data_IF_067868770810
#
_entry.id   IF_067868770810
#
_cell.length_a   1.000
_cell.length_b   1.000
_cell.length_c   1.000
_cell.angle_alpha   90.00
_cell.angle_beta   90.00
_cell.angle_gamma   90.00
#
_symmetry.space_group_name_H-M   'P 1'
#
loop_
_entity.id
_entity.type
_entity.pdbx_description
1 polymer ?
#
# COMPACT_ATOMS: atom_id res chain seq x y z
N UNK A 1 2.24 4.85 -13.86
CA UNK A 1 1.50 5.91 -14.18
C UNK A 1 1.03 5.60 -15.87
N UNK A 2 0.71 4.81 -16.63
CA UNK A 2 0.25 4.85 -17.88
C UNK A 2 -1.41 4.70 -17.68
N UNK A 3 -1.47 3.55 -16.46
CA UNK A 3 -2.97 3.72 -15.90
C UNK A 3 -3.17 4.73 -15.29
N UNK A 4 -2.25 5.59 -14.72
CA UNK A 4 -2.63 7.03 -14.35
C UNK A 4 -3.21 8.16 -15.19
N UNK A 5 -2.57 8.24 -16.29
CA UNK A 5 -2.86 8.96 -17.61
C UNK A 5 -3.62 8.40 -18.30
N UNK A 6 -4.04 7.04 -18.12
CA UNK A 6 -5.59 6.67 -18.92
C UNK A 6 -6.76 7.79 -18.43
N UNK A 7 -6.55 7.31 -17.03
CA UNK A 7 -7.67 7.89 -15.83
C UNK A 7 -7.65 9.54 -16.09
N UNK A 8 -6.66 10.27 -16.50
CA UNK A 8 -6.27 11.76 -16.26
C UNK A 8 -5.68 12.35 -14.66
N UNK A 9 -5.33 11.09 -14.05
CA UNK A 9 -4.38 11.09 -12.81
C UNK A 9 -3.31 12.40 -13.13
N UNK A 10 -3.11 13.44 -12.24
CA UNK A 10 -1.84 13.89 -11.69
C UNK A 10 -1.12 13.23 -11.14
N UNK A 11 0.20 13.21 -11.23
CA UNK A 11 1.00 12.09 -10.58
C UNK A 11 2.64 12.90 -10.50
N UNK A 12 2.51 13.51 -9.31
CA UNK A 12 3.84 13.80 -8.32
C UNK A 12 4.80 13.22 -8.54
N UNK A 13 6.31 12.58 -8.90
CA UNK A 13 7.27 11.34 -8.47
C UNK A 13 8.01 12.04 -7.34
N UNK A 14 7.94 11.97 -6.38
CA UNK A 14 9.04 11.35 -5.31
C UNK A 14 9.92 10.75 -5.25
N UNK A 15 11.16 11.10 -5.88
CA UNK A 15 12.10 10.63 -5.74
C UNK A 15 13.85 10.93 -5.48
N UNK A 16 14.16 9.70 -4.23
CA UNK A 16 15.31 10.27 -3.61
C UNK A 16 16.54 9.78 -4.66
N UNK A 17 17.86 10.96 -4.28
CA UNK A 17 18.80 10.61 -4.97
C UNK A 17 19.42 9.14 -4.95
N UNK A 18 19.38 8.89 -4.18
CA UNK A 18 20.01 7.19 -2.85
C UNK A 18 19.01 6.80 -2.59
N UNK A 19 18.49 5.52 -2.94
CA UNK A 19 17.51 4.78 -2.27
C UNK A 19 18.32 4.19 -1.14
N UNK A 20 17.85 4.34 0.46
CA UNK A 20 18.03 4.26 1.49
C UNK A 20 17.06 3.02 2.29
N UNK A 21 15.93 2.84 1.75
CA UNK A 21 15.51 1.62 2.22
C UNK A 21 13.49 2.36 2.51
N UNK A 22 12.58 1.49 2.94
CA UNK A 22 11.37 2.20 3.06
C UNK A 22 11.35 3.06 3.80
N UNK A 23 11.92 3.62 4.67
CA UNK A 23 11.94 4.46 5.63
C UNK A 23 11.81 5.81 5.11
N UNK A 24 12.77 5.59 3.84
CA UNK A 24 13.00 6.86 2.71
C UNK A 24 11.57 7.60 2.32
N UNK A 25 10.24 6.77 2.18
CA UNK A 25 9.32 6.98 1.41
C UNK A 25 8.86 7.75 2.97
N UNK A 26 8.80 7.95 3.96
CA UNK A 26 8.39 8.76 4.87
C UNK A 26 9.05 10.09 5.54
N UNK A 27 10.79 9.80 4.92
CA UNK A 27 11.25 11.11 4.94
C UNK A 27 11.00 12.07 3.75
N UNK A 28 10.98 11.24 2.62
CA UNK A 28 10.38 12.24 1.39
C UNK A 28 9.28 12.63 1.00
N UNK A 29 8.20 11.72 2.04
CA UNK A 29 6.80 12.57 2.33
C UNK A 29 6.84 13.93 3.22
N UNK A 30 7.78 13.93 4.13
CA UNK A 30 7.69 14.83 5.33
C UNK A 30 8.29 16.54 4.57
N UNK A 31 9.24 16.03 3.50
CA UNK A 31 9.64 17.12 2.53
C UNK A 31 8.73 17.81 1.70
N UNK A 32 8.07 16.76 1.25
CA UNK A 32 6.62 16.84 -0.10
C UNK A 32 5.57 17.24 0.37
N UNK A 33 5.34 17.53 1.42
CA UNK A 33 4.00 18.35 2.57
C UNK A 33 4.31 19.09 3.32
N UNK A 34 5.75 19.30 3.42
CA UNK A 34 5.80 20.56 4.14
C UNK A 34 4.84 22.20 3.93
N UNK A 35 4.93 22.23 2.39
CA UNK A 35 4.46 23.53 1.89
C UNK A 35 2.79 23.34 1.62
N UNK A 36 2.18 22.55 1.57
CA UNK A 36 0.92 21.52 0.94
C UNK A 36 -0.05 22.36 2.33
N UNK A 37 -0.93 22.79 1.53
CA UNK A 37 -2.37 23.22 2.53
C UNK A 37 -2.96 21.75 2.94
N UNK A 38 -3.32 22.00 4.60
CA UNK A 38 -3.70 20.94 5.13
C UNK A 38 -4.86 20.66 5.10
N UNK A 39 -6.11 21.40 3.95
CA UNK A 39 -7.03 20.76 3.05
C UNK A 39 -6.85 19.72 2.13
N UNK A 40 -5.82 19.67 1.88
CA UNK A 40 -5.51 19.03 0.43
C UNK A 40 -5.99 17.78 0.52
N UNK A 41 -6.37 16.93 -0.30
CA UNK A 41 -6.41 15.12 -0.38
C UNK A 41 -5.31 15.03 -1.15
N UNK A 42 -4.38 14.05 -0.33
CA UNK A 42 -2.94 13.27 -0.99
C UNK A 42 -3.39 11.67 -1.05
N UNK A 43 -3.17 11.18 -2.17
CA UNK A 43 -2.84 9.67 -2.68
C UNK A 43 -1.54 9.43 -2.50
N UNK A 44 -0.96 8.89 -1.64
CA UNK A 44 0.20 8.01 -1.75
C UNK A 44 0.14 6.75 -2.32
N UNK A 45 0.95 6.50 -3.56
CA UNK A 45 1.26 4.96 -4.13
C UNK A 45 2.68 4.24 -4.28
N UNK A 46 3.06 3.46 -4.21
CA UNK A 46 4.11 2.56 -4.17
C UNK A 46 4.49 2.40 -5.39
N UNK A 47 5.40 2.78 -6.53
CA UNK A 47 5.54 3.48 -7.99
C UNK A 47 5.57 2.05 -8.80
N UNK A 48 6.06 1.12 -8.66
CA UNK A 48 6.46 -0.10 -9.42
C UNK A 48 5.45 -0.85 -9.54
N UNK A 49 5.04 -1.25 -8.31
CA UNK A 49 3.87 -2.34 -7.97
C UNK A 49 2.06 -2.08 -7.53
N UNK A 50 2.07 -0.50 -8.09
CA UNK A 50 0.88 -0.43 -8.55
C UNK A 50 0.11 0.33 -9.48
N UNK A 51 -1.33 0.09 -9.52
CA UNK A 51 -2.14 0.43 -10.66
C UNK A 51 -3.06 1.09 -10.03
N UNK A 52 -3.52 2.16 -10.95
CA UNK A 52 -5.11 3.33 -11.23
C UNK A 52 -6.02 1.99 -11.39
N UNK A 53 -7.47 1.98 -11.18
CA UNK A 53 -8.37 1.69 -11.73
C UNK A 53 -9.38 2.27 -12.29
N UNK A 54 -9.62 3.85 -11.74
CA UNK A 54 -10.51 4.11 -11.99
C UNK A 54 -9.93 5.71 -11.97
N UNK A 55 -10.82 6.65 -12.07
CA UNK A 55 -10.64 8.51 -12.32
C UNK A 55 -10.18 8.64 -10.27
N UNK A 56 -9.40 9.67 -10.33
CA UNK A 56 -9.69 10.15 -8.67
C UNK A 56 -10.90 10.22 -8.08
N UNK A 57 -12.01 10.92 -8.47
CA UNK A 57 -12.64 11.71 -7.90
C UNK A 57 -13.73 10.32 -7.66
N UNK A 58 -13.41 9.08 -7.94
CA UNK A 58 -14.29 7.93 -7.58
C UNK A 58 -13.13 7.50 -6.10
N UNK A 59 -11.90 7.91 -6.26
CA UNK A 59 -11.33 7.46 -4.87
C UNK A 59 -11.72 8.37 -3.76
N UNK A 60 -11.26 9.66 -4.19
CA UNK A 60 -12.08 11.06 -3.45
C UNK A 60 -13.48 10.74 -2.54
N UNK A 61 -13.80 10.53 -3.67
CA UNK A 61 -15.83 10.35 -3.33
C UNK A 61 -16.12 8.77 -2.31
N UNK A 62 -15.04 8.17 -2.17
CA UNK A 62 -15.48 6.82 -1.31
C UNK A 62 -14.59 7.64 -0.46
N UNK A 63 -13.40 7.71 0.09
CA UNK A 63 -12.52 7.93 1.00
C UNK A 63 -13.70 9.66 1.58
N UNK A 64 -13.75 10.27 1.47
CA UNK A 64 -15.00 11.47 1.90
C UNK A 64 -16.23 10.59 2.73
N UNK A 65 -16.58 9.60 2.00
CA UNK A 65 -18.06 9.05 2.69
C UNK A 65 -17.28 8.00 3.73
N UNK A 66 -16.42 7.45 3.98
CA UNK A 66 -15.80 7.01 5.06
C UNK A 66 -15.73 7.89 6.35
N UNK A 67 -15.79 9.05 6.36
CA UNK A 67 -15.55 10.18 7.09
C UNK A 67 -14.46 9.63 8.02
N UNK A 68 -13.14 9.56 7.45
CA UNK A 68 -11.62 9.03 8.04
C UNK A 68 -10.71 10.41 7.47
N UNK A 69 -9.56 10.62 8.23
CA UNK A 69 -8.76 11.88 8.32
C UNK A 69 -6.97 11.29 7.22
N UNK A 70 -7.25 9.92 7.55
CA UNK A 70 -6.00 9.18 6.83
C UNK A 70 -6.68 7.65 6.74
N UNK A 71 -6.93 7.32 5.87
CA UNK A 71 -7.26 5.66 5.24
C UNK A 71 -5.94 5.22 4.59
N UNK A 72 -5.57 4.14 5.14
CA UNK A 72 -4.48 3.10 4.72
C UNK A 72 -4.88 1.52 4.39
N UNK A 73 -4.07 1.02 3.32
CA UNK A 73 -4.69 0.18 2.60
C UNK A 73 -4.74 -1.14 3.57
N UNK A 74 -5.42 -2.01 3.40
CA UNK A 74 -5.86 -3.19 4.51
C UNK A 74 -4.98 -4.10 3.71
N UNK A 75 -4.43 -5.73 3.88
CA UNK A 75 -3.82 -6.79 3.69
C UNK A 75 -4.14 -7.93 4.37
N UNK A 76 -4.03 -9.25 4.21
CA UNK A 76 -4.21 -10.26 4.49
C UNK A 76 -3.28 -10.79 5.92
N UNK A 77 -1.96 -10.69 5.64
CA UNK A 77 -0.78 -11.00 6.31
C UNK A 77 -0.02 -9.85 6.93
N UNK A 78 0.38 -9.97 8.37
CA UNK A 78 0.62 -8.91 9.40
C UNK A 78 2.10 -8.83 9.06
N UNK A 79 2.89 -7.99 8.42
CA UNK A 79 4.16 -7.66 8.20
C UNK A 79 4.25 -6.43 8.56
N UNK A 80 5.83 -6.24 8.87
CA UNK A 80 6.78 -7.25 9.51
C UNK A 80 6.60 -7.61 11.26
N UNK A 81 5.62 -7.17 11.97
CA UNK A 81 5.24 -7.35 13.12
C UNK A 81 4.48 -8.09 13.61
N UNK A 82 4.41 -9.63 13.23
CA UNK A 82 3.99 -10.74 13.73
C UNK A 82 3.18 -10.99 14.61
N UNK A 83 3.94 -10.26 15.99
CA UNK A 83 3.66 -10.37 17.51
C UNK A 83 2.20 -9.44 17.49
N UNK A 84 2.26 -8.46 16.35
CA UNK A 84 1.11 -7.57 16.59
C UNK A 84 -0.50 -7.61 16.41
N UNK A 85 -0.58 -9.33 15.33
CA UNK A 85 -1.98 -9.74 14.53
C UNK A 85 -2.54 -9.75 15.76
N UNK A 86 -2.99 -10.62 16.78
CA UNK A 86 -3.60 -10.02 17.36
C UNK A 86 -4.38 -8.80 18.26
N UNK A 87 -3.38 -8.05 18.10
CA UNK A 87 -3.84 -6.91 18.41
C UNK A 87 -4.76 -5.80 17.39
N UNK A 88 -4.74 -6.54 15.70
CA UNK A 88 -5.15 -6.17 14.68
C UNK A 88 -6.79 -6.93 15.33
N UNK A 89 -7.18 -7.60 15.63
CA UNK A 89 -8.35 -8.33 15.34
C UNK A 89 -9.32 -7.65 16.16
N UNK A 90 -8.85 -7.01 17.16
CA UNK A 90 -9.59 -6.99 18.35
C UNK A 90 -10.04 -5.13 17.44
N UNK A 91 -9.20 -4.71 16.39
CA UNK A 91 -10.10 -3.61 15.87
C UNK A 91 -11.51 -3.64 14.95
N UNK A 92 -12.66 -2.67 15.06
CA UNK A 92 -14.05 -2.83 14.33
C UNK A 92 -13.80 -2.98 12.78
N UNK A 93 -14.40 -3.64 11.99
CA UNK A 93 -14.27 -3.85 11.21
C UNK A 93 -15.88 -4.59 10.66
N UNK A 94 -15.74 -4.26 9.20
CA UNK A 94 -17.05 -5.67 8.50
C UNK A 94 -16.74 -6.39 9.02
N UNK A 95 -17.81 -7.48 9.39
CA UNK A 95 -17.31 -8.95 9.50
C UNK A 95 -17.00 -9.93 8.20
N UNK A 96 -16.96 -9.22 7.20
CA UNK A 96 -16.61 -10.08 5.50
C UNK A 96 -15.57 -9.89 5.60
N UNK A 97 -14.95 -8.75 6.42
CA UNK A 97 -13.45 -8.52 5.73
C UNK A 97 -12.46 -9.02 6.67
N UNK A 98 -11.52 -9.78 5.78
CA UNK A 98 -10.37 -10.62 6.26
C UNK A 98 -8.52 -9.71 5.88
N UNK A 99 -9.03 -8.51 5.30
CA UNK A 99 -8.14 -7.50 5.67
C UNK A 99 -7.91 -6.73 6.63
N UNK A 100 -7.22 -6.97 7.80
CA UNK A 100 -6.70 -6.62 9.34
C UNK A 100 -5.64 -5.73 9.46
N UNK A 101 -4.69 -5.58 8.51
CA UNK A 101 -3.39 -6.08 8.71
C UNK A 101 -3.13 -4.48 7.96
N UNK A 102 -2.58 -2.85 8.23
CA UNK A 102 -1.69 -2.18 7.87
C UNK A 102 -1.05 -2.21 6.77
N UNK A 103 -1.40 -1.95 5.20
CA UNK A 103 -0.16 -1.95 4.21
C UNK A 103 0.10 -0.76 3.49
N UNK A 104 1.11 0.20 3.62
CA UNK A 104 1.67 1.29 3.42
C UNK A 104 2.16 1.79 1.89
N UNK A 105 2.00 0.30 1.12
CA UNK A 105 2.39 0.90 -0.26
C UNK A 105 0.99 1.47 -0.66
N UNK A 106 0.01 1.68 -0.41
CA UNK A 106 -1.28 2.72 -0.93
C UNK A 106 -1.45 3.23 0.41
N UNK A 107 -1.98 4.89 0.49
CA UNK A 107 -2.72 5.02 1.35
C UNK A 107 -3.13 6.77 1.31
N UNK A 108 -4.35 7.34 1.78
CA UNK A 108 -4.57 8.72 1.29
C UNK A 108 -5.36 9.24 2.63
N UNK A 109 -4.98 10.69 2.12
CA UNK A 109 -5.73 11.34 3.69
C UNK A 109 -5.40 12.51 3.52
N UNK A 110 -6.39 13.88 4.51
CA UNK A 110 -5.65 14.92 4.37
C UNK A 110 -4.35 15.32 4.62
N UNK A 111 -3.72 16.37 4.14
CA UNK A 111 -2.72 16.64 4.25
C UNK A 111 -1.84 16.91 5.48
N UNK A 112 -3.21 17.58 6.42
CA UNK A 112 -2.80 17.66 8.19
C UNK A 112 -2.97 16.55 8.69
N UNK A 113 -3.42 15.16 8.19
CA UNK A 113 -3.64 13.69 9.25
C UNK A 113 -2.08 12.96 8.47
N UNK A 114 -1.83 12.92 7.23
CA UNK A 114 -0.62 12.17 6.75
C UNK A 114 0.82 13.57 7.14
N UNK A 115 0.31 14.89 7.58
CA UNK A 115 1.58 15.30 7.97
C UNK A 115 2.01 14.93 9.47
N UNK A 116 0.63 14.51 9.97
CA UNK A 116 0.47 14.25 11.67
C UNK A 116 1.09 12.99 11.64
N UNK A 117 1.13 12.21 11.04
CA UNK A 117 1.52 11.14 11.07
C UNK A 117 3.10 10.73 10.63
N UNK A 118 3.51 11.20 9.62
CA UNK A 118 4.52 10.93 9.27
C UNK A 118 5.76 12.24 9.80
N UNK A 119 5.43 13.03 11.02
CA UNK A 119 5.99 13.98 11.88
C UNK A 119 5.74 13.05 13.26
N UNK A 120 5.07 12.49 13.48
CA UNK A 120 5.16 11.37 14.46
C UNK A 120 6.39 10.61 14.91
N UNK A 121 7.43 10.33 13.72
CA UNK A 121 8.54 10.11 13.54
C UNK A 121 9.64 11.43 13.47
N UNK A 122 10.35 11.47 14.28
CA UNK A 122 11.35 12.65 13.88
C UNK A 122 12.82 12.52 12.82
N UNK A 123 13.17 13.61 12.23
CA UNK A 123 14.43 13.35 10.83
C UNK A 123 15.66 12.62 12.02
N UNK A 124 15.95 13.33 13.14
CA UNK A 124 16.80 12.40 13.75
C UNK A 124 16.42 10.80 14.05
N UNK A 125 15.25 10.68 14.37
CA UNK A 125 15.16 9.50 14.39
C UNK A 125 14.70 8.16 13.34
N UNK A 126 14.79 8.80 11.98
CA UNK A 126 14.59 8.24 10.93
C UNK A 126 15.88 7.76 10.74
N UNK A 127 16.67 8.75 10.90
CA UNK A 127 18.44 9.08 10.95
C UNK A 127 18.74 7.48 11.49
N UNK A 128 18.84 7.35 13.01
CA UNK A 128 19.12 6.62 13.92
C UNK A 128 17.83 5.03 13.23
N UNK A 129 16.92 4.80 12.68
CA UNK A 129 16.15 3.37 12.05
C UNK A 129 17.22 3.21 11.06
N UNK A 130 17.58 3.89 10.06
CA UNK A 130 18.31 3.38 8.84
C UNK A 130 19.25 2.72 9.05
N UNK A 131 20.60 3.37 10.23
CA UNK A 131 21.41 2.51 11.15
C UNK A 131 21.14 1.08 11.75
N UNK A 132 19.92 0.96 12.36
CA UNK A 132 19.40 -0.22 12.79
C UNK A 132 19.53 -1.49 11.82
N UNK A 133 20.18 -2.27 12.23
CA UNK A 133 19.74 -3.39 11.44
C UNK A 133 19.89 -3.41 9.63
N UNK A 134 20.54 -2.41 9.48
CA UNK A 134 20.99 -1.88 7.82
C UNK A 134 19.67 -1.85 7.54
N UNK A 135 18.24 -1.15 8.48
CA UNK A 135 16.90 -0.80 7.86
C UNK A 135 16.23 -1.90 7.28
N UNK A 136 16.81 -2.78 7.93
CA UNK A 136 15.81 -4.26 7.61
C UNK A 136 14.33 -4.10 7.99
N UNK A 137 14.15 -3.99 9.34
CA UNK A 137 12.88 -4.07 10.22
C UNK A 137 12.43 -2.65 10.37
N UNK A 138 12.93 -1.85 10.16
CA UNK A 138 12.33 -0.41 10.53
C UNK A 138 11.94 0.42 9.00
N UNK A 139 10.96 -0.72 8.80
CA UNK A 139 10.07 0.00 7.52
C UNK A 139 9.23 1.45 7.49
N UNK A 140 8.48 1.43 6.79
CA UNK A 140 7.41 2.36 6.95
C UNK A 140 6.41 2.12 6.71
N UNK A 141 5.99 0.71 6.84
CA UNK A 141 5.08 -0.07 7.23
C UNK A 141 4.83 -0.55 8.59
N UNK A 142 5.91 -1.01 9.06
CA UNK A 142 5.99 -1.07 10.45
C UNK A 142 5.81 0.05 11.52
N UNK A 143 6.02 1.30 10.92
CA UNK A 143 5.82 2.67 11.27
C UNK A 143 4.80 2.76 11.54
N UNK A 144 4.17 2.44 10.27
CA UNK A 144 2.62 2.34 10.15
C UNK A 144 1.61 1.44 11.66
N UNK A 145 2.16 0.64 11.44
CA UNK A 145 1.42 -0.66 12.63
C UNK A 145 1.69 0.07 14.02
N UNK A 146 2.22 0.53 14.17
CA UNK A 146 2.34 1.24 15.56
C UNK A 146 2.12 2.33 15.65
N UNK A 147 2.03 3.51 14.50
CA UNK A 147 1.39 4.27 14.92
C UNK A 147 -0.24 4.18 15.06
N UNK A 148 -0.66 3.17 14.21
CA UNK A 148 -2.06 3.10 14.26
C UNK A 148 -2.83 2.44 15.34
N UNK A 149 -2.07 1.51 16.30
CA UNK A 149 -2.26 0.60 17.07
C UNK A 149 -2.11 1.25 18.68
N UNK A 150 -1.39 2.52 18.75
CA UNK A 150 -1.25 3.57 19.68
C UNK A 150 -2.47 4.42 19.66
N UNK A 151 -3.07 4.58 18.79
CA UNK A 151 -4.24 5.25 18.89
C UNK A 151 -5.86 4.62 19.00
N UNK A 152 -5.61 3.27 18.31
CA UNK A 152 -6.81 2.79 19.18
C UNK A 152 -6.69 1.94 19.96
N UNK A 153 -5.80 2.32 21.07
CA UNK A 153 -5.32 2.36 22.60
C UNK A 153 -4.76 1.11 22.99
N UNK A 154 -3.98 0.09 21.85
CA UNK A 154 -3.50 -0.79 22.02
C UNK A 154 -1.91 -0.62 23.03
N UNK A 155 -1.99 -1.15 24.19
CA UNK A 155 -0.85 -1.31 24.88
C UNK A 155 0.30 -1.89 24.60
N UNK A 156 1.56 -1.47 25.17
CA UNK A 156 2.96 -2.45 24.96
C UNK A 156 2.62 -3.42 26.11
N UNK A 157 3.22 -4.62 25.53
CA UNK A 157 2.94 -5.73 26.38
C UNK A 157 3.82 -5.50 27.66
N UNK A 158 3.28 -5.65 29.34
CA UNK A 158 4.03 -5.72 30.17
C UNK A 158 5.13 -7.41 30.27
N UNK A 159 6.08 -7.11 30.01
CA UNK A 159 7.14 -8.23 30.30
C UNK A 159 6.81 -9.39 28.76
N UNK A 160 7.95 -8.93 27.72
CA UNK A 160 8.51 -9.52 26.73
C UNK A 160 9.58 -10.38 27.06
N UNK A 161 9.63 -11.04 28.14
CA UNK A 161 10.81 -12.15 28.65
C UNK A 161 9.95 -13.68 28.11
N UNK A 162 9.86 -13.96 27.11
CA UNK A 162 9.87 -15.13 26.81
C UNK A 162 11.12 -16.27 26.68
N UNK A 163 11.60 -17.85 27.03
CA UNK A 163 12.63 -18.24 26.72
C UNK A 163 12.38 -18.86 25.30
N UNK A 164 13.66 -18.44 24.95
CA UNK A 164 14.04 -18.61 23.44
C UNK A 164 14.38 -19.99 22.83
N UNK A 165 14.33 -20.41 21.38
CA UNK A 165 14.73 -21.53 20.70
C UNK A 165 16.10 -21.25 20.28
N UNK A 166 16.78 -21.65 20.23
CA UNK A 166 18.31 -21.20 20.06
C UNK A 166 19.04 -21.11 18.62
N UNK A 167 18.09 -20.35 17.46
CA UNK A 167 18.15 -19.82 16.73
C UNK A 167 19.01 -18.12 16.19
N UNK A 168 19.76 -17.97 15.49
CA UNK A 168 19.90 -16.42 14.98
C UNK A 168 19.06 -15.75 14.67
N UNK A 169 17.82 -16.75 13.89
CA UNK A 169 16.53 -16.00 13.10
C UNK A 169 15.81 -15.66 14.29
N UNK A 170 15.45 -16.15 15.08
CA UNK A 170 14.90 -16.30 16.71
C UNK A 170 15.29 -14.88 17.58
N UNK A 171 16.88 -14.62 17.63
CA UNK A 171 16.91 -13.65 18.46
C UNK A 171 16.80 -12.16 17.83
N UNK A 172 16.59 -12.19 15.82
CA UNK A 172 16.57 -11.25 15.34
C UNK A 172 15.27 -10.74 15.76
N UNK A 173 14.20 -11.88 15.43
CA UNK A 173 12.35 -11.34 15.33
C UNK A 173 12.02 -10.71 17.03
N UNK A 174 13.22 -11.20 18.04
CA UNK A 174 13.10 -11.10 19.25
C UNK A 174 13.10 -9.36 19.55
N UNK A 175 14.50 -9.37 19.19
CA UNK A 175 14.84 -7.91 19.13
C UNK A 175 14.02 -6.73 18.59
N UNK A 176 13.97 -7.56 17.18
CA UNK A 176 12.76 -6.50 16.74
C UNK A 176 11.54 -6.53 17.13
N UNK A 177 10.94 -7.01 18.07
CA UNK A 177 10.00 -7.63 18.78
C UNK A 177 9.86 -6.21 19.74
N UNK A 178 10.54 -6.33 20.91
CA UNK A 178 11.32 -5.24 21.38
C UNK A 178 11.82 -3.47 21.33
N UNK A 179 11.94 -3.59 19.84
CA UNK A 179 12.26 -2.49 19.12
C UNK A 179 10.64 -1.63 18.88
N UNK A 180 9.69 -2.62 18.39
CA UNK A 180 8.36 -2.28 17.77
C UNK A 180 7.68 -1.73 19.15
N UNK A 181 7.87 -2.78 20.36
CA UNK A 181 7.26 -2.38 21.71
C UNK A 181 7.74 -1.71 22.10
N UNK A 182 8.21 -0.94 22.72
CA UNK A 182 9.45 0.10 22.69
C UNK A 182 8.91 1.74 21.95
N UNK A 183 8.19 1.42 20.29
CA UNK A 183 7.75 2.39 19.99
C UNK A 183 6.63 2.62 20.02
N UNK A 184 5.40 1.37 20.16
CA UNK A 184 4.29 1.62 20.47
C UNK A 184 4.17 2.72 22.27
N UNK A 185 4.89 1.76 23.28
CA UNK A 185 5.16 2.51 24.59
C UNK A 185 5.27 3.72 23.93
N UNK A 186 5.84 4.59 22.53
CA UNK A 186 6.14 6.18 22.76
C UNK A 186 5.42 6.85 22.05
N UNK A 187 4.45 6.22 21.15
CA UNK A 187 3.59 6.98 20.27
C UNK A 187 2.20 7.54 20.79
N UNK A 188 2.45 6.89 22.29
CA UNK A 188 1.29 7.88 23.23
C UNK A 188 -0.36 7.77 22.73
N UNK A 189 -1.87 8.16 23.54
CA UNK A 189 -2.65 8.37 23.20
C UNK A 189 -2.29 9.42 22.58
N UNK A 190 -3.87 10.00 21.57
CA UNK A 190 -3.68 11.05 20.81
C UNK A 190 -5.10 10.73 20.33
N UNK A 191 -6.40 11.83 20.34
CA UNK A 191 -7.36 11.37 19.86
C UNK A 191 -7.73 12.10 18.73
N UNK A 192 -7.16 12.95 18.26
CA UNK A 192 -7.42 14.04 17.26
C UNK A 192 -7.77 14.20 15.90
N UNK A 193 -7.36 12.14 15.45
CA UNK A 193 -7.24 11.92 14.24
C UNK A 193 -7.73 10.78 14.04
N UNK A 194 -9.23 10.55 13.23
CA UNK A 194 -9.76 9.47 13.05
C UNK A 194 -8.94 9.02 11.60
N UNK A 195 -8.34 7.97 11.95
CA UNK A 195 -7.94 7.06 10.91
C UNK A 195 -8.19 5.80 10.85
N UNK A 196 -8.15 4.81 9.88
CA UNK A 196 -9.14 4.00 9.51
C UNK A 196 -7.84 3.31 8.15
N UNK A 197 -8.53 1.55 8.59
CA UNK A 197 -7.87 0.68 7.49
C UNK A 197 -9.23 0.48 6.35
N UNK A 198 -8.70 0.25 4.78
CA UNK A 198 -9.86 0.14 4.09
C UNK A 198 -9.99 -1.44 3.99
N UNK A 199 -10.69 -1.98 4.83
CA UNK A 199 -10.52 -3.28 5.36
C UNK A 199 -11.84 -3.94 4.20
N UNK A 200 -12.55 -3.36 3.58
CA UNK A 200 -13.61 -4.08 2.85
C UNK A 200 -12.97 -3.68 0.78
N UNK A 201 -11.46 -3.16 0.96
CA UNK A 201 -10.96 -2.58 -0.43
C UNK A 201 -11.69 -2.14 -0.84
N UNK A 202 -12.53 -0.91 -0.63
CA UNK A 202 -13.19 0.20 -1.29
C UNK A 202 -12.60 0.87 -2.38
N UNK A 203 -11.45 1.30 -2.17
CA UNK A 203 -10.10 1.98 -2.36
C UNK A 203 -9.12 1.71 -3.24
N UNK A 204 -8.78 0.74 -2.15
CA UNK A 204 -7.17 -0.60 -2.11
C UNK A 204 -7.46 -1.85 -1.92
N UNK A 205 -6.99 -2.66 -3.38
CA UNK A 205 -7.07 -3.37 -3.09
C UNK A 205 -5.24 -4.21 -3.05
N UNK A 206 -4.95 -5.07 -1.94
CA UNK A 206 -3.55 -5.65 -1.86
C UNK A 206 -3.72 -6.76 -1.90
N UNK A 207 -2.70 -7.14 -3.57
CA UNK A 207 -2.61 -8.70 -4.14
C UNK A 207 -2.26 -10.17 -3.35
N UNK A 208 -1.39 -9.55 -2.14
CA UNK A 208 -0.35 -10.76 -1.32
C UNK A 208 -1.64 -11.42 -0.65
N UNK A 209 -1.71 -12.47 -1.11
CA UNK A 209 -2.07 -13.86 -0.29
C UNK A 209 -3.99 -13.95 -0.52
N UNK A 210 -4.10 -12.25 -1.36
CA UNK A 210 -5.56 -12.78 -2.15
C UNK A 210 -5.53 -13.46 -3.32
N UNK A 211 -7.34 -14.41 -2.83
CA UNK A 211 -6.92 -15.36 -4.24
C UNK A 211 -7.30 -15.04 -5.09
N UNK A 212 -7.21 -15.38 -6.07
CA UNK A 212 -7.53 -14.49 -7.49
C UNK A 212 -8.80 -15.09 -7.97
N UNK A 213 -9.27 -16.29 -7.40
CA UNK A 213 -10.67 -16.46 -7.72
C UNK A 213 -12.06 -15.53 -7.17
N UNK A 214 -11.65 -14.96 -5.94
CA UNK A 214 -12.44 -13.87 -5.63
C UNK A 214 -12.61 -12.80 -6.43
N UNK A 215 -12.11 -12.85 -7.59
CA UNK A 215 -12.08 -11.15 -8.43
C UNK A 215 -12.78 -11.44 -9.72
N UNK A 216 -13.11 -10.53 -10.49
CA UNK A 216 -13.83 -10.37 -11.88
C UNK A 216 -13.63 -8.97 -12.22
N UNK A 217 -13.61 -9.04 -13.87
CA UNK A 217 -13.57 -8.05 -14.20
C UNK A 217 -14.59 -7.45 -15.30
N UNK A 218 -14.70 -6.18 -14.73
CA UNK A 218 -16.49 -5.93 -15.62
C UNK A 218 -15.93 -4.53 -16.02
N UNK A 219 -16.34 -4.37 -17.38
CA UNK A 219 -16.55 -3.30 -17.78
C UNK A 219 -15.05 -2.56 -17.91
N UNK A 220 -13.86 -3.27 -17.92
CA UNK A 220 -12.63 -2.89 -17.34
C UNK A 220 -11.97 -2.71 -16.54
N UNK A 221 -12.68 -2.67 -15.26
CA UNK A 221 -13.07 -2.80 -13.56
C UNK A 221 -12.77 -3.67 -13.10
N UNK A 222 -11.60 -3.79 -12.25
CA UNK A 222 -11.78 -4.72 -11.16
C UNK A 222 -12.82 -5.20 -9.83
N UNK A 223 -13.38 -6.02 -10.01
CA UNK A 223 -14.90 -6.69 -8.86
C UNK A 223 -13.54 -7.32 -7.89
N UNK A 224 -13.99 -7.18 -6.33
CA UNK A 224 -13.92 -7.67 -5.76
C UNK A 224 -15.31 -8.38 -5.23
N UNK A 225 -15.25 -9.70 -5.55
CA UNK A 225 -16.31 -10.36 -5.06
C UNK A 225 -16.80 -10.94 -3.82
N UNK A 226 -15.64 -11.10 -3.30
CA UNK A 226 -16.02 -11.37 -1.58
C UNK A 226 -16.16 -10.94 -0.80
N UNK A 227 -15.73 -9.22 -0.98
CA UNK A 227 -16.06 -7.82 0.21
C UNK A 227 -16.98 -7.24 -0.58
N UNK A 228 -17.66 -7.75 -2.20
CA UNK A 228 -18.97 -6.66 -3.20
C UNK A 228 -17.89 -5.05 -3.15
N UNK A 229 -16.90 -5.06 -3.99
CA UNK A 229 -16.22 -3.90 -3.99
C UNK A 229 -15.62 -3.57 -4.83
N UNK A 230 -15.41 -2.34 -5.65
CA UNK A 230 -14.57 -2.12 -6.39
C UNK A 230 -13.53 -1.03 -6.19
N UNK A 231 -12.53 -1.59 -6.56
CA UNK A 231 -11.04 -0.84 -5.63
C UNK A 231 -10.78 0.14 -6.54
N UNK A 232 -10.20 1.24 -6.54
CA UNK A 232 -9.78 2.07 -7.48
C UNK A 232 -8.15 2.04 -7.61
N UNK A 233 -7.34 1.69 -6.74
CA UNK A 233 -5.95 0.89 -6.88
C UNK A 233 -5.88 -0.22 -6.56
N UNK A 234 -5.07 -1.03 -7.87
CA UNK A 234 -4.43 -1.94 -7.02
C UNK A 234 -2.51 -2.55 -7.00
N UNK A 235 -2.19 -2.80 -5.76
CA UNK A 235 -1.22 -3.14 -5.58
C UNK A 235 -0.46 -4.73 -5.47
N UNK A 236 0.44 -5.09 -6.02
CA UNK A 236 1.24 -6.12 -6.16
C UNK A 236 2.23 -6.41 -4.70
N UNK A 237 1.76 -6.07 -4.02
CA UNK A 237 3.16 -6.60 -2.82
C UNK A 237 3.10 -7.44 -2.69
N UNK A 238 4.53 -7.66 -2.15
CA UNK A 238 5.18 -9.01 -1.61
C UNK A 238 5.20 -10.09 -2.63
N UNK A 239 5.83 -9.55 -4.10
CA UNK A 239 6.00 -10.27 -5.45
C UNK A 239 4.83 -10.40 -6.07
N UNK A 240 3.49 -10.46 -5.50
CA UNK A 240 2.24 -10.99 -5.94
C UNK A 240 2.22 -10.44 -7.37
N UNK A 241 3.00 -9.78 -7.77
CA UNK A 241 3.19 -9.74 -9.62
C UNK A 241 3.63 -11.34 -10.58
N UNK A 242 4.66 -11.68 -9.03
CA UNK A 242 5.65 -13.07 -9.85
C UNK A 242 4.69 -14.58 -9.17
N UNK A 243 3.80 -14.55 -8.85
CA UNK A 243 3.59 -15.82 -8.44
C UNK A 243 2.50 -16.62 -9.45
N UNK A 244 1.96 -15.90 -10.46
CA UNK A 244 1.57 -16.85 -11.67
C UNK A 244 2.35 -17.03 -13.02
N UNK A 245 3.60 -17.78 -13.04
CA UNK A 245 4.23 -18.52 -14.04
C UNK A 245 4.20 -19.80 -14.20
N UNK A 246 2.93 -20.78 -13.79
CA UNK A 246 2.54 -22.23 -13.94
C UNK A 246 1.43 -22.14 -14.40
N UNK A 247 0.25 -21.57 -14.26
CA UNK A 247 -1.40 -22.03 -14.60
C UNK A 247 -1.74 -20.73 -14.38
N UNK A 248 -2.82 -19.66 -15.04
CA UNK A 248 -3.61 -19.12 -15.11
C UNK A 248 -3.59 -18.23 -16.59
N UNK A 249 -4.49 -18.00 -17.01
CA UNK A 249 -4.46 -16.97 -18.45
C UNK A 249 -5.41 -16.09 -17.31
N UNK A 250 -5.45 -15.22 -16.87
CA UNK A 250 -6.22 -14.13 -16.41
C UNK A 250 -4.59 -12.98 -16.28
N UNK A 251 -3.58 -13.12 -16.32
CA UNK A 251 -2.84 -12.07 -16.39
C UNK A 251 -2.51 -11.56 -18.40
N UNK A 252 -2.49 -12.64 -18.68
CA UNK A 252 -2.87 -12.31 -20.31
C UNK A 252 -3.87 -12.39 -20.80
N UNK A 253 -5.36 -12.05 -20.01
CA UNK A 253 -6.71 -11.86 -20.77
C UNK A 253 -6.84 -10.55 -20.12
N UNK A 254 -5.93 -10.15 -18.59
CA UNK A 254 -5.74 -8.74 -18.69
C UNK A 254 -4.66 -8.42 -18.99
N UNK A 255 -3.72 -8.41 -19.98
CA UNK A 255 -2.87 -7.66 -20.83
C UNK A 255 -3.57 -7.35 -21.58
N UNK A 256 -4.88 -8.19 -22.37
CA UNK A 256 -5.68 -8.03 -23.74
C UNK A 256 -6.47 -6.63 -23.47
N UNK A 257 -6.66 -6.39 -22.30
CA UNK A 257 -7.94 -5.39 -21.15
C UNK A 257 -7.25 -4.52 -20.80
N UNK A 258 -6.56 -4.66 -20.16
CA UNK A 258 -5.68 -3.51 -18.98
C UNK A 258 -3.36 -3.96 -19.08
N UNK A 259 -3.45 -3.23 -19.73
CA UNK A 259 -1.79 -3.17 -20.53
C UNK A 259 -1.49 -3.64 -19.52
N UNK A 260 -0.84 -4.43 -18.89
CA UNK A 260 0.29 -5.03 -18.06
C UNK A 260 1.33 -4.93 -18.55
N UNK A 261 2.55 -4.06 -17.80
CA UNK A 261 3.66 -3.73 -18.28
C UNK A 261 4.69 -4.51 -17.48
N UNK A 262 4.99 -5.41 -17.65
CA UNK A 262 6.47 -6.30 -16.67
C UNK A 262 7.86 -5.05 -16.67
N UNK A 263 8.34 -4.56 -15.73
CA UNK A 263 9.29 -3.74 -15.82
C UNK A 263 10.95 -4.47 -15.17
N UNK A 264 10.92 -6.04 -15.58
CA UNK A 264 11.93 -6.49 -15.88
C UNK A 264 12.38 -7.00 -17.35
N UNK A 265 12.98 -6.03 -17.89
CA UNK A 265 13.82 -5.61 -18.45
C UNK A 265 14.59 -5.04 -18.45
N UNK A 266 15.96 -5.35 -18.20
CA UNK A 266 17.32 -4.76 -18.06
C UNK A 266 17.42 -4.48 -19.83
N UNK A 267 17.20 -3.09 -20.32
CA UNK A 267 17.83 -2.85 -21.66
C UNK A 267 18.46 -4.07 -22.36
N UNK A 268 18.49 -4.84 -23.23
CA UNK A 268 19.30 -4.79 -24.74
C UNK A 268 18.51 -4.98 -25.53
N UNK A 269 17.77 -4.24 -26.66
CA UNK A 269 17.27 -3.98 -28.05
C UNK A 269 15.83 -3.34 -28.13
N UNK A 270 15.91 -2.68 -29.03
CA UNK A 270 14.34 -1.61 -29.78
C UNK A 270 13.31 -2.97 -29.84
N UNK A 271 12.24 -2.02 -29.35
CA UNK A 271 10.68 -2.98 -29.54
C UNK A 271 10.30 -2.78 -31.23
N UNK A 272 10.53 -3.62 -31.48
CA UNK A 272 9.31 -4.08 -33.02
C UNK A 272 8.26 -3.95 -32.58
N UNK A 273 7.73 -2.64 -33.15
CA UNK A 273 6.00 -2.95 -33.26
C UNK A 273 5.54 -3.70 -34.22
N UNK A 274 4.84 -4.48 -34.13
CA UNK A 274 4.21 -5.47 -35.38
C UNK A 274 2.50 -4.73 -35.42
N UNK A 275 2.14 -4.72 -36.04
CA UNK A 275 0.57 -4.20 -36.73
C UNK A 275 -0.41 -5.12 -36.77
N UNK A 276 -1.01 -4.88 -35.77
CA UNK A 276 -2.42 -5.91 -36.43
C UNK A 276 -4.25 -5.23 -35.81
N UNK A 277 -4.03 -3.83 -36.41
CA UNK A 277 -5.27 -3.16 -35.95
C UNK A 277 -5.15 -1.90 -37.16
N UNK A 278 -5.78 -2.26 -38.79
CA UNK A 278 -6.30 -1.74 -39.80
C UNK A 278 -6.85 -2.58 -40.63
N UNK A 279 -8.45 -2.67 -40.53
CA UNK A 279 -9.06 -2.84 -41.67
C UNK A 279 -10.46 -3.24 -40.94
N UNK A 280 -11.22 -2.01 -40.68
CA UNK A 280 -12.37 -1.57 -40.67
C UNK A 280 -12.19 -0.20 -40.71
N UNK A 281 -12.41 -0.02 -41.79
CA UNK A 281 -13.07 1.42 -42.14
C UNK A 281 -12.83 2.01 -43.98
N UNK A 282 -12.77 1.23 -44.75
CA UNK A 282 -13.48 1.69 -45.99
C UNK A 282 -14.27 0.87 -46.82
N UNK A 283 -15.52 1.06 -46.28
CA UNK A 283 -16.67 1.34 -47.02
C UNK A 283 -17.27 3.16 -47.09
N UNK A 284 -17.39 3.74 -48.22
CA UNK A 284 -17.66 4.76 -48.14
C UNK A 284 -16.77 6.20 -49.19
N UNK A 285 -16.04 5.81 -50.23
CA UNK A 285 -16.20 6.83 -51.05
C UNK A 285 -15.26 6.23 -52.51
N UNK A 286 -16.55 5.99 -53.02
CA UNK A 286 -16.86 6.58 -54.47
C UNK A 286 -16.08 7.10 -55.51
N UNK A 287 -16.32 5.55 -56.96
CA UNK A 287 -16.64 6.44 -58.25
C UNK A 287 -15.16 6.33 -58.65
#
# INVERSE_FOLDING_TARGET
MRTCNHFGITVTHIKPNEWKGNLQKIFEMQNFIRDKNDSDILIFADAYDCLALSDINEAVNKFTSMNCDLLCSAELNCHPFKQFASRFENIPRSSKSRHIYPNTGLYMGRVSAIRHYCNSITRQQLIKDYTFNNGRYSTDQGRFHVYYLARYGAKASEGAEGEVGSTKASEMEEKVGRWAERLLKKEGKDEGLNIKLDHDCEIFQNMHKAPWKDFSFESGKLRNNALNSTPSFIHFSGNSDRIHNREDRVLTDLSDRIIFFNQNTHEKGPLTYNKAFHKEDEINQRK
#
